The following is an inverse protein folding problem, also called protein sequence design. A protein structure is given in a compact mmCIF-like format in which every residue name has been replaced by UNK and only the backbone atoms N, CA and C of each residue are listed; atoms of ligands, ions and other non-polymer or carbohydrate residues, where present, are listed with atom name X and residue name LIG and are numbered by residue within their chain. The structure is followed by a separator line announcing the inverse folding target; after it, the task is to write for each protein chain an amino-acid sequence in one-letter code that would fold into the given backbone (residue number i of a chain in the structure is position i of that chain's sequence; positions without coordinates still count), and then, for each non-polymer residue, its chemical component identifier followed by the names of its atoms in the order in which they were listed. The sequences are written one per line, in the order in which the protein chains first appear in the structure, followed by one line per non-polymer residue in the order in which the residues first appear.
data_IF_829647664515
#
_entry.id   IF_829647664515
#
_cell.length_a   1.000
_cell.length_b   1.000
_cell.length_c   1.000
_cell.angle_alpha   90.00
_cell.angle_beta   90.00
_cell.angle_gamma   90.00
#
_symmetry.space_group_name_H-M   'P 1'
#
loop_
_entity.id
_entity.type
_entity.pdbx_description
1 polymer ?
#
# COMPACT_ATOMS: atom_id res chain seq x y z
N UNK A 1 71.40 44.53 5.75
CA UNK A 1 70.73 44.96 4.17
C UNK A 1 69.32 44.06 4.72
N UNK A 2 68.61 45.64 5.36
CA UNK A 2 67.01 45.01 5.60
C UNK A 2 66.02 45.14 4.30
N UNK A 3 65.34 44.38 4.35
CA UNK A 3 63.67 44.19 3.42
C UNK A 3 62.84 44.56 4.05
N UNK A 4 61.57 45.27 4.03
CA UNK A 4 60.51 45.64 4.32
C UNK A 4 59.44 44.95 4.19
N UNK A 5 58.69 44.31 5.45
CA UNK A 5 57.33 43.47 5.42
C UNK A 5 56.39 44.34 4.81
N UNK A 6 55.66 43.66 3.56
CA UNK A 6 54.01 44.50 3.03
C UNK A 6 53.32 43.92 3.62
N UNK A 7 52.81 44.17 3.95
CA UNK A 7 51.08 43.81 4.68
C UNK A 7 50.09 43.78 3.80
N UNK A 8 49.98 42.76 3.24
CA UNK A 8 48.37 42.36 2.88
C UNK A 8 47.66 42.24 3.12
N UNK A 9 46.48 43.21 3.50
CA UNK A 9 45.29 42.63 3.97
C UNK A 9 44.08 42.01 3.07
N UNK A 10 43.93 40.93 3.71
CA UNK A 10 42.98 39.33 3.08
C UNK A 10 41.53 40.63 2.92
N UNK A 11 41.11 40.97 2.34
CA UNK A 11 39.32 41.36 2.75
C UNK A 11 38.60 39.61 2.44
N UNK A 12 38.28 39.57 3.44
CA UNK A 12 37.51 38.36 3.95
C UNK A 12 35.90 38.63 3.35
N UNK A 13 35.07 38.79 1.90
CA UNK A 13 33.89 39.17 2.05
C UNK A 13 33.27 37.66 2.37
N UNK A 14 32.90 37.94 3.63
CA UNK A 14 31.68 36.70 4.08
C UNK A 14 30.39 36.97 2.88
N UNK A 15 30.23 35.45 2.29
CA UNK A 15 29.07 35.74 1.44
C UNK A 15 28.32 34.76 2.79
N UNK A 16 27.18 35.37 3.26
CA UNK A 16 25.97 35.14 4.33
C UNK A 16 25.75 34.50 3.07
N UNK A 17 25.03 33.48 2.62
CA UNK A 17 24.67 32.41 2.29
C UNK A 17 23.34 32.42 2.96
N UNK A 18 22.07 33.43 2.89
CA UNK A 18 20.84 33.25 3.35
C UNK A 18 19.90 31.90 3.18
N UNK A 19 20.60 31.26 4.31
CA UNK A 19 19.65 30.21 3.69
C UNK A 19 17.92 30.63 4.44
N UNK A 20 16.96 30.97 2.81
CA UNK A 20 16.04 30.84 3.02
C UNK A 20 15.44 29.59 3.55
N UNK A 21 14.25 29.97 4.23
CA UNK A 21 13.31 28.73 4.89
C UNK A 21 12.88 28.33 3.85
N UNK A 22 12.82 26.77 4.11
CA UNK A 22 12.31 26.27 3.07
C UNK A 22 10.59 26.35 3.12
N UNK A 23 9.99 27.13 2.52
CA UNK A 23 8.60 27.55 2.57
C UNK A 23 7.72 26.07 2.63
N UNK A 24 7.16 25.67 3.51
CA UNK A 24 6.74 24.57 3.41
C UNK A 24 5.50 24.31 2.67
N UNK A 25 5.76 23.78 1.60
CA UNK A 25 4.54 23.48 0.47
C UNK A 25 2.88 23.79 0.86
N UNK A 26 2.42 24.59 0.33
CA UNK A 26 1.07 24.44 1.22
C UNK A 26 0.55 23.35 0.88
N UNK A 27 0.04 22.45 1.91
CA UNK A 27 -0.71 21.62 1.45
C UNK A 27 -2.54 21.42 1.92
N UNK A 28 -3.24 22.00 0.67
CA UNK A 28 -4.69 22.40 0.61
C UNK A 28 -5.77 21.47 0.67
N UNK A 29 -6.90 21.25 1.56
CA UNK A 29 -7.74 20.14 1.37
C UNK A 29 -9.02 20.68 0.76
N UNK A 30 -9.78 20.28 0.04
CA UNK A 30 -11.44 20.97 -0.52
C UNK A 30 -12.11 19.47 -0.53
N UNK A 31 -13.57 20.06 0.01
CA UNK A 31 -14.59 18.63 -0.62
C UNK A 31 -15.40 19.62 -1.62
N UNK A 32 -15.15 19.04 -2.80
CA UNK A 32 -16.75 19.78 -3.42
C UNK A 32 -17.91 19.15 -3.67
N UNK A 33 -19.05 19.75 -3.78
CA UNK A 33 -20.17 19.53 -3.52
C UNK A 33 -20.78 18.24 -3.87
N UNK A 34 -20.68 17.74 -4.92
CA UNK A 34 -20.66 16.09 -5.51
C UNK A 34 -19.98 15.13 -4.33
N UNK A 35 -19.23 15.87 -3.57
CA UNK A 35 -18.24 14.73 -2.37
C UNK A 35 -17.39 14.47 -2.48
N UNK A 36 -16.72 14.47 -3.60
CA UNK A 36 -14.96 14.17 -4.09
C UNK A 36 -14.18 15.21 -3.19
N UNK A 37 -13.12 14.66 -2.66
CA UNK A 37 -12.31 15.30 -1.64
C UNK A 37 -11.16 15.41 -2.90
N UNK A 38 -10.22 16.23 -2.35
CA UNK A 38 -9.21 17.18 -3.35
C UNK A 38 -8.09 17.45 -2.31
N UNK A 39 -7.13 16.76 -2.56
CA UNK A 39 -6.00 16.91 -1.99
C UNK A 39 -4.85 17.84 -2.77
N UNK A 40 -4.32 19.06 -2.47
CA UNK A 40 -3.40 19.92 -3.54
C UNK A 40 -2.13 20.23 -2.68
N UNK A 41 -0.23 19.59 -3.11
CA UNK A 41 0.32 19.70 -2.20
C UNK A 41 1.02 20.26 -3.28
N UNK A 42 1.81 21.41 -3.27
CA UNK A 42 3.24 22.16 -3.67
C UNK A 42 4.04 21.59 -4.09
N UNK A 43 4.80 21.38 -5.06
CA UNK A 43 6.07 21.04 -5.04
C UNK A 43 7.12 21.55 -6.00
N UNK A 44 7.83 22.77 -6.09
CA UNK A 44 8.18 23.00 -6.95
C UNK A 44 9.88 23.02 -7.03
N UNK A 45 10.37 21.81 -6.71
CA UNK A 45 11.92 20.96 -6.94
C UNK A 45 12.03 20.83 -8.29
N UNK A 46 10.78 20.34 -8.83
CA UNK A 46 11.11 20.27 -10.36
C UNK A 46 9.51 20.77 -11.04
N UNK A 47 9.34 20.86 -12.79
CA UNK A 47 8.60 21.15 -13.16
C UNK A 47 7.24 19.76 -13.64
N UNK A 48 7.42 19.02 -12.84
CA UNK A 48 6.38 18.00 -13.10
C UNK A 48 5.06 18.26 -11.82
N UNK A 49 4.03 17.22 -12.21
CA UNK A 49 2.96 17.26 -11.46
C UNK A 49 2.79 15.46 -10.98
N UNK A 50 2.39 15.15 -9.87
CA UNK A 50 1.84 13.91 -10.05
C UNK A 50 0.14 13.70 -9.67
N UNK A 51 -0.47 13.45 -10.78
CA UNK A 51 -1.76 13.00 -9.95
C UNK A 51 -1.92 11.54 -9.72
N UNK A 52 -3.11 11.51 -8.47
CA UNK A 52 -3.48 10.51 -7.76
C UNK A 52 -5.05 10.35 -7.98
N UNK A 53 -5.90 9.49 -8.48
CA UNK A 53 -7.04 9.30 -8.47
C UNK A 53 -7.44 8.30 -7.78
N UNK A 54 -7.98 7.71 -6.42
CA UNK A 54 -7.82 7.29 -5.53
C UNK A 54 -9.35 6.62 -5.30
N UNK A 55 -10.52 5.54 -6.08
CA UNK A 55 -11.43 5.12 -5.35
C UNK A 55 -11.56 4.18 -4.68
N UNK A 56 -12.44 4.75 -3.51
CA UNK A 56 -12.28 3.52 -2.21
C UNK A 56 -12.72 2.50 -2.39
N UNK A 57 -12.65 1.56 -3.32
CA UNK A 57 -13.19 0.20 -4.09
C UNK A 57 -11.97 -0.59 -4.32
N UNK A 58 -12.16 -1.53 -3.91
CA UNK A 58 -10.67 -3.09 -3.94
C UNK A 58 -11.14 -4.34 -3.70
N UNK A 59 -10.36 -5.26 -3.41
CA UNK A 59 -11.15 -6.45 -3.78
C UNK A 59 -12.20 -7.13 -2.44
N UNK A 60 -11.63 -6.40 -1.14
CA UNK A 60 -12.69 -6.71 -0.16
C UNK A 60 -14.32 -6.07 -0.10
N UNK A 61 -14.44 -5.67 -1.39
CA UNK A 61 -15.65 -5.14 -1.31
C UNK A 61 -16.38 -6.69 -2.40
N UNK A 62 -15.72 -7.48 -3.26
CA UNK A 62 -16.48 -7.84 -4.32
C UNK A 62 -17.30 -8.87 -3.30
N UNK A 63 -18.13 -9.55 -4.04
CA UNK A 63 -18.60 -10.72 -3.84
C UNK A 63 -18.37 -12.18 -3.80
N UNK A 64 -19.10 -13.48 -3.25
CA UNK A 64 -18.63 -14.44 -3.82
C UNK A 64 -18.94 -14.79 -4.89
N UNK A 65 -17.92 -15.78 -5.48
CA UNK A 65 -18.23 -15.68 -6.96
C UNK A 65 -17.88 -14.54 -7.99
N UNK A 66 -17.48 -13.54 -7.84
CA UNK A 66 -17.41 -12.60 -8.71
C UNK A 66 -16.05 -11.62 -8.51
N UNK A 67 -14.72 -12.98 -7.73
CA UNK A 67 -13.68 -12.21 -6.92
C UNK A 67 -13.16 -11.72 -9.02
N UNK A 68 -12.26 -10.57 -8.66
CA UNK A 68 -11.16 -10.04 -9.67
C UNK A 68 -12.01 -8.97 -10.33
N UNK A 69 -13.43 -8.36 -9.71
CA UNK A 69 -13.97 -7.80 -10.57
C UNK A 69 -13.19 -6.46 -10.43
N UNK A 70 -12.82 -5.58 -9.00
CA UNK A 70 -11.91 -4.71 -9.67
C UNK A 70 -10.82 -4.44 -10.36
N UNK A 71 -10.11 -5.71 -10.05
CA UNK A 71 -8.77 -5.61 -11.07
C UNK A 71 -9.10 -5.61 -12.07
N UNK A 72 -10.24 -6.58 -12.75
CA UNK A 72 -10.46 -6.23 -14.43
C UNK A 72 -11.37 -5.14 -14.58
N UNK A 73 -11.73 -4.44 -13.82
CA UNK A 73 -12.10 -3.26 -13.90
C UNK A 73 -11.22 -2.43 -14.55
N UNK A 74 -9.93 -2.16 -13.12
CA UNK A 74 -8.64 -1.34 -13.71
C UNK A 74 -8.36 -1.84 -15.07
N UNK A 75 -8.25 -2.98 -15.54
CA UNK A 75 -7.65 -2.85 -17.01
C UNK A 75 -8.54 -2.42 -17.78
N UNK A 76 -9.75 -2.44 -17.65
CA UNK A 76 -10.98 -1.59 -18.76
C UNK A 76 -10.72 0.27 -18.42
N UNK A 77 -10.47 0.41 -17.87
CA UNK A 77 -10.54 1.39 -17.41
C UNK A 77 -9.45 2.29 -18.72
N UNK A 78 -8.90 1.29 -19.16
CA UNK A 78 -7.88 1.88 -20.66
C UNK A 78 -8.41 1.01 -22.01
N UNK A 79 -9.65 0.79 -21.75
CA UNK A 79 -9.99 0.62 -22.78
C UNK A 79 -11.00 1.36 -23.66
N UNK A 80 -10.88 2.66 -23.08
CA UNK A 80 -11.62 3.67 -24.13
C UNK A 80 -13.05 4.47 -23.11
N UNK A 81 -13.88 5.44 -23.24
CA UNK A 81 -14.54 6.11 -23.37
C UNK A 81 -15.68 6.01 -24.53
N UNK A 82 -16.48 6.75 -24.46
CA UNK A 82 -17.59 7.65 -25.55
C UNK A 82 -16.82 8.67 -26.31
N UNK A 83 -16.15 9.71 -25.81
CA UNK A 83 -14.75 10.27 -26.26
C UNK A 83 -13.03 10.13 -26.84
N UNK A 84 -12.85 8.89 -25.94
CA UNK A 84 -11.18 8.59 -25.92
C UNK A 84 -11.41 7.47 -26.33
N UNK A 85 -11.30 6.97 -27.80
CA UNK A 85 -11.16 5.89 -28.36
C UNK A 85 -9.65 4.65 -27.45
N UNK A 86 -9.85 3.34 -27.02
CA UNK A 86 -9.41 2.41 -26.72
C UNK A 86 -7.07 2.10 -27.10
N UNK A 87 -6.80 2.41 -25.99
CA UNK A 87 -5.49 2.49 -26.44
C UNK A 87 -4.65 3.98 -26.57
N UNK A 88 -6.26 5.31 -26.37
CA UNK A 88 -5.49 6.36 -26.44
C UNK A 88 -5.42 7.20 -25.19
N UNK A 89 -5.72 6.71 -23.63
CA UNK A 89 -5.42 7.50 -23.41
C UNK A 89 -4.05 7.64 -22.84
N UNK A 90 -3.59 6.37 -22.79
CA UNK A 90 -1.95 6.08 -22.16
C UNK A 90 -1.42 6.95 -23.47
N UNK A 91 -1.13 6.72 -24.64
CA UNK A 91 -0.76 7.19 -25.83
C UNK A 91 -0.82 8.91 -25.85
N UNK A 92 -1.79 9.14 -25.77
CA UNK A 92 -2.23 10.54 -25.45
C UNK A 92 -1.30 11.28 -24.43
N UNK A 93 -0.77 11.03 -23.12
CA UNK A 93 -0.30 10.74 -21.87
C UNK A 93 1.10 10.67 -21.91
N UNK A 94 1.72 9.92 -22.68
CA UNK A 94 2.91 9.42 -23.88
C UNK A 94 3.37 10.36 -24.50
N UNK A 95 2.78 10.71 -25.52
CA UNK A 95 3.21 11.74 -26.55
C UNK A 95 3.46 13.28 -25.53
N UNK A 96 2.80 13.83 -24.71
CA UNK A 96 3.10 14.52 -24.05
C UNK A 96 4.70 14.34 -22.98
N UNK A 97 5.31 13.14 -22.81
CA UNK A 97 6.24 12.77 -22.03
C UNK A 97 5.99 12.70 -20.97
N UNK A 98 4.52 12.15 -20.38
CA UNK A 98 4.15 11.49 -19.31
C UNK A 98 4.28 10.06 -19.23
N UNK A 99 3.75 9.46 -18.12
CA UNK A 99 3.68 8.14 -17.49
C UNK A 99 2.65 8.13 -16.94
N UNK A 100 1.61 7.00 -17.02
CA UNK A 100 0.35 6.50 -16.53
C UNK A 100 0.13 5.11 -16.09
N UNK A 101 -0.28 4.73 -15.14
CA UNK A 101 -0.69 3.70 -14.69
C UNK A 101 -1.59 3.76 -13.46
N UNK A 102 -1.89 2.32 -12.85
CA UNK A 102 -2.69 2.29 -11.87
C UNK A 102 -2.49 0.70 -11.48
N UNK A 103 -3.33 0.87 -10.28
CA UNK A 103 -2.91 -0.66 -9.49
C UNK A 103 -4.34 -0.66 -8.68
N UNK A 104 -4.39 -1.77 -8.22
CA UNK A 104 -5.66 -2.53 -7.34
C UNK A 104 -5.22 -3.58 -6.26
N UNK A 105 -5.77 -2.58 -5.03
CA UNK A 105 -5.51 -3.45 -3.59
C UNK A 105 -6.82 -4.01 -3.24
N UNK A 106 -6.23 -4.96 -2.16
CA UNK A 106 -7.72 -5.36 -0.93
C UNK A 106 -8.46 -4.32 -1.10
N UNK A 107 -8.21 -2.77 -0.52
CA UNK A 107 -8.60 -1.73 -0.30
C UNK A 107 -9.35 -0.42 -1.13
N UNK A 108 -8.62 -0.08 -2.28
CA UNK A 108 -8.82 0.52 -3.14
C UNK A 108 -8.10 0.58 -4.42
N UNK A 109 -8.73 0.95 -5.71
CA UNK A 109 -8.08 0.67 -6.83
C UNK A 109 -7.36 2.58 -7.45
N UNK A 110 -6.46 2.77 -7.72
CA UNK A 110 -5.59 4.26 -7.71
C UNK A 110 -5.31 4.43 -9.10
N UNK A 111 -5.42 5.48 -9.73
CA UNK A 111 -5.03 5.58 -11.70
C UNK A 111 -4.03 7.12 -10.96
N UNK A 112 -2.75 6.96 -11.63
CA UNK A 112 -2.00 7.74 -11.34
C UNK A 112 -1.23 8.43 -12.59
N UNK A 113 -0.93 9.10 -12.92
CA UNK A 113 0.29 10.18 -14.12
C UNK A 113 1.07 11.20 -13.68
N UNK A 114 2.47 11.10 -14.03
CA UNK A 114 3.13 11.63 -13.53
C UNK A 114 3.74 12.32 -14.99
N UNK A 115 3.65 13.90 -14.86
CA UNK A 115 3.46 14.51 -16.05
C UNK A 115 3.96 15.70 -15.72
N UNK A 116 4.67 16.50 -17.02
CA UNK A 116 5.03 18.40 -17.00
C UNK A 116 3.93 19.17 -16.52
N UNK A 117 4.14 19.86 -15.53
CA UNK A 117 2.52 20.45 -14.84
C UNK A 117 1.93 21.24 -15.88
N UNK A 118 2.58 21.76 -16.74
CA UNK A 118 2.10 22.34 -18.23
C UNK A 118 0.68 21.32 -18.47
N UNK A 119 0.84 20.51 -18.60
CA UNK A 119 -0.06 19.42 -19.09
C UNK A 119 -1.44 18.94 -18.03
N UNK A 120 -1.33 19.02 -16.91
CA UNK A 120 -1.89 18.63 -15.70
C UNK A 120 -3.59 18.86 -16.19
N UNK A 121 -4.19 20.03 -16.71
CA UNK A 121 -5.24 20.29 -17.30
C UNK A 121 -6.02 19.25 -18.30
N UNK A 122 -4.87 18.59 -19.32
CA UNK A 122 -5.35 17.39 -20.15
C UNK A 122 -5.34 16.03 -19.16
N UNK A 123 -4.64 16.28 -18.24
CA UNK A 123 -4.85 14.79 -17.27
C UNK A 123 -6.43 14.68 -16.79
N UNK A 124 -6.49 16.04 -15.89
CA UNK A 124 -7.79 16.20 -15.12
C UNK A 124 -8.97 16.01 -16.04
N UNK A 125 -8.84 16.29 -17.07
CA UNK A 125 -10.08 16.21 -18.43
C UNK A 125 -10.03 14.73 -18.93
N UNK A 126 -8.68 14.23 -19.17
CA UNK A 126 -9.09 12.41 -19.24
C UNK A 126 -9.06 11.69 -18.12
N UNK A 127 -9.39 12.11 -16.92
CA UNK A 127 -9.62 11.18 -15.62
C UNK A 127 -11.42 11.61 -15.38
N UNK A 128 -11.28 13.15 -15.59
CA UNK A 128 -12.98 13.15 -15.35
C UNK A 128 -14.09 12.38 -16.39
N UNK A 129 -13.17 12.40 -17.84
CA UNK A 129 -13.97 11.41 -19.02
C UNK A 129 -14.09 10.14 -18.39
N UNK A 130 -12.77 8.96 -17.77
CA UNK A 130 -13.26 8.50 -17.82
C UNK A 130 -13.39 7.88 -16.42
N UNK A 131 -13.86 8.47 -15.46
CA UNK A 131 -14.63 8.45 -14.74
C UNK A 131 -16.32 8.19 -14.78
N UNK A 132 -16.67 8.91 -15.80
CA UNK A 132 -18.53 8.55 -16.52
C UNK A 132 -18.36 8.08 -17.73
N UNK A 133 -17.73 8.13 -18.35
CA UNK A 133 -17.96 7.56 -20.11
C UNK A 133 -17.68 6.57 -20.37
N UNK A 134 -16.55 5.42 -19.65
CA UNK A 134 -16.15 4.32 -19.60
C UNK A 134 -17.35 3.61 -20.68
N UNK A 135 -16.21 2.98 -21.59
CA UNK A 135 -17.26 2.36 -22.50
C UNK A 135 -16.56 1.60 -23.68
N UNK A 136 -16.62 0.03 -22.98
CA UNK A 136 -15.67 -0.88 -23.47
C UNK A 136 -16.84 -1.77 -24.39
N UNK A 137 -16.35 -2.33 -25.62
CA UNK A 137 -17.19 -3.79 -25.87
C UNK A 137 -16.85 -4.79 -25.44
N UNK A 138 -17.74 -5.77 -25.87
CA UNK A 138 -17.87 -7.18 -25.43
C UNK A 138 -16.60 -7.90 -25.94
N UNK A 139 -16.25 -6.97 -26.89
CA UNK A 139 -15.29 -7.77 -27.58
C UNK A 139 -13.77 -7.56 -27.04
N UNK A 140 -13.68 -6.17 -26.27
CA UNK A 140 -12.35 -5.72 -25.67
C UNK A 140 -12.41 -6.61 -24.54
N UNK A 141 -13.70 -6.89 -23.64
CA UNK A 141 -13.45 -7.59 -22.84
C UNK A 141 -13.28 -9.18 -22.60
N UNK A 142 -13.75 -9.69 -23.16
CA UNK A 142 -13.00 -11.26 -24.15
C UNK A 142 -11.81 -10.94 -24.00
N UNK A 143 -11.05 -10.20 -24.36
CA UNK A 143 -9.67 -10.45 -25.65
C UNK A 143 -8.68 -9.43 -24.10
N UNK A 144 -9.32 -8.87 -22.81
CA UNK A 144 -8.60 -8.39 -21.45
C UNK A 144 -8.89 -9.74 -20.32
N UNK A 145 -9.84 -10.26 -20.59
CA UNK A 145 -10.21 -11.41 -19.23
C UNK A 145 -9.44 -12.60 -19.89
N UNK A 146 -8.46 -12.62 -20.96
CA UNK A 146 -7.49 -14.00 -21.25
C UNK A 146 -6.47 -13.17 -20.88
N UNK A 147 -5.56 -12.39 -21.07
CA UNK A 147 -4.84 -11.18 -20.60
C UNK A 147 -5.14 -11.39 -18.93
N UNK A 148 -5.98 -10.96 -18.32
CA UNK A 148 -6.07 -11.26 -16.77
C UNK A 148 -6.01 -12.37 -16.69
N UNK A 149 -6.66 -13.72 -17.30
CA UNK A 149 -6.24 -14.83 -16.76
C UNK A 149 -4.51 -15.31 -16.66
N UNK A 150 -4.01 -15.10 -17.74
CA UNK A 150 -2.55 -15.27 -18.03
C UNK A 150 -1.84 -14.56 -16.91
N UNK A 151 -2.38 -13.23 -16.66
CA UNK A 151 -1.46 -12.56 -15.59
C UNK A 151 -1.90 -13.31 -14.08
N UNK A 152 -2.57 -13.78 -14.07
CA UNK A 152 -3.50 -14.76 -13.07
C UNK A 152 -2.15 -15.56 -12.79
N UNK A 153 -1.83 -16.64 -13.88
CA UNK A 153 -1.26 -17.64 -13.67
C UNK A 153 0.59 -17.47 -13.63
N UNK A 154 0.77 -16.24 -14.00
CA UNK A 154 2.11 -15.62 -13.68
C UNK A 154 2.52 -15.54 -12.59
N UNK A 155 1.32 -14.34 -12.49
CA UNK A 155 1.55 -13.86 -10.41
C UNK A 155 1.53 -15.13 -9.15
N UNK A 156 0.45 -15.57 -9.29
CA UNK A 156 0.01 -16.54 -8.38
C UNK A 156 -0.13 -17.93 -8.39
N UNK A 157 -0.19 -18.48 -9.57
CA UNK A 157 0.05 -19.67 -9.99
C UNK A 157 1.09 -20.49 -10.10
N UNK A 158 1.95 -19.63 -10.83
CA UNK A 158 3.38 -19.99 -11.18
C UNK A 158 4.76 -19.30 -9.93
N UNK A 159 4.08 -18.27 -9.27
CA UNK A 159 4.53 -17.99 -7.78
C UNK A 159 4.33 -18.29 -7.07
N UNK A 160 5.81 -18.96 -6.27
CA UNK A 160 5.11 -20.06 -5.18
C UNK A 160 5.57 -18.91 -3.86
N UNK A 161 6.00 -17.85 -3.88
CA UNK A 161 5.61 -16.66 -2.23
C UNK A 161 3.65 -16.60 -2.49
N UNK A 162 3.47 -15.88 -3.95
CA UNK A 162 2.20 -15.24 -3.94
C UNK A 162 1.08 -16.78 -3.97
N UNK A 163 1.20 -17.98 -4.34
CA UNK A 163 0.93 -19.45 -4.16
C UNK A 163 0.70 -19.57 -2.79
N UNK A 164 1.96 -19.63 -2.14
CA UNK A 164 1.77 -19.95 -0.25
C UNK A 164 0.71 -18.73 0.24
N UNK A 165 0.77 -17.31 -0.16
CA UNK A 165 0.50 -16.93 0.65
C UNK A 165 -1.29 -16.19 0.20
N UNK A 166 -1.52 -16.66 -0.95
CA UNK A 166 -2.97 -16.91 -1.58
C UNK A 166 -3.92 -18.07 -0.57
N UNK A 167 -2.78 -19.28 -0.39
CA UNK A 167 -3.22 -20.14 0.51
C UNK A 167 -2.95 -19.75 1.87
N UNK A 168 -2.71 -19.03 2.52
CA UNK A 168 -2.80 -18.77 3.77
C UNK A 168 -3.83 -17.74 3.90
N UNK A 169 -4.46 -16.41 3.07
CA UNK A 169 -5.63 -15.97 3.29
C UNK A 169 -6.43 -16.81 2.97
N UNK A 170 -6.58 -17.67 2.23
CA UNK A 170 -7.99 -18.64 1.78
C UNK A 170 -8.61 -19.68 3.11
N UNK A 171 -7.19 -19.86 4.07
CA UNK A 171 -7.47 -20.28 5.49
C UNK A 171 -7.70 -19.55 6.95
N UNK A 172 -7.15 -17.95 6.65
CA UNK A 172 -6.77 -17.52 7.56
C UNK A 172 -8.27 -16.97 7.77
N UNK A 173 -9.11 -16.33 6.64
CA UNK A 173 -10.31 -15.63 6.87
C UNK A 173 -11.69 -16.38 6.14
N UNK A 174 -12.39 -16.24 6.51
CA UNK A 174 -13.58 -16.80 6.21
C UNK A 174 -14.67 -16.04 5.77
N UNK A 175 -15.18 -14.80 6.25
CA UNK A 175 -16.08 -14.47 5.20
C UNK A 175 -15.71 -13.15 4.54
N UNK A 176 -14.62 -12.52 4.65
CA UNK A 176 -13.81 -11.44 3.96
C UNK A 176 -13.17 -12.16 2.89
N UNK A 177 -13.90 -11.19 1.94
CA UNK A 177 -13.09 -11.35 0.56
C UNK A 177 -11.66 -11.05 0.24
N UNK A 178 -11.22 -10.96 1.43
CA UNK A 178 -9.54 -11.22 1.67
C UNK A 178 -9.35 -12.84 1.37
N UNK A 179 -9.83 -13.58 1.34
CA UNK A 179 -9.67 -14.66 1.27
C UNK A 179 -9.05 -14.98 -0.17
N UNK A 180 -8.99 -14.50 -1.00
CA UNK A 180 -8.49 -14.35 -2.05
C UNK A 180 -7.86 -13.47 -2.84
N UNK A 181 -6.54 -13.62 -3.28
CA UNK A 181 -5.37 -12.45 -4.16
C UNK A 181 -6.35 -11.62 -4.96
N UNK A 182 -5.75 -10.18 -4.71
CA UNK A 182 -6.66 -9.45 -5.24
C UNK A 182 -7.18 -9.66 -6.91
N UNK A 183 -6.42 -10.06 -7.95
CA UNK A 183 -6.41 -10.57 -8.98
C UNK A 183 -7.57 -11.57 -9.26
N UNK A 184 -8.43 -11.87 -8.01
CA UNK A 184 -9.60 -13.32 -8.06
C UNK A 184 -8.97 -14.74 -8.58
N UNK A 185 -9.82 -15.59 -7.92
CA UNK A 185 -9.92 -16.77 -8.56
C UNK A 185 -10.10 -17.43 -9.79
N UNK A 186 -9.31 -18.16 -10.76
CA UNK A 186 -9.33 -18.73 -12.12
C UNK A 186 -10.84 -18.80 -11.67
N UNK A 187 -11.63 -20.08 -11.41
CA UNK A 187 -13.32 -19.54 -11.40
C UNK A 187 -13.70 -19.21 -11.69
N UNK A 188 -13.71 -18.11 -10.38
CA UNK A 188 -14.37 -16.89 -10.97
C UNK A 188 -14.06 -15.70 -12.51
N UNK A 189 -13.08 -15.64 -13.11
CA UNK A 189 -12.40 -15.05 -14.07
C UNK A 189 -12.61 -15.76 -14.90
N UNK A 190 -13.01 -17.39 -15.52
CA UNK A 190 -14.24 -17.97 -15.98
C UNK A 190 -15.56 -17.29 -16.39
N UNK A 191 -16.05 -17.01 -15.04
CA UNK A 191 -17.66 -16.52 -14.95
C UNK A 191 -17.77 -14.80 -15.00
N UNK A 192 -17.00 -14.14 -14.91
CA UNK A 192 -17.60 -12.81 -15.15
C UNK A 192 -17.53 -12.64 -16.76
N UNK A 193 -18.93 -11.62 -16.50
CA UNK A 193 -19.48 -11.03 -18.11
C UNK A 193 -19.10 -9.60 -18.21
N UNK A 194 -19.19 -8.95 -19.32
CA UNK A 194 -19.35 -7.31 -19.72
C UNK A 194 -20.44 -6.80 -18.44
N UNK A 195 -21.43 -7.16 -18.24
CA UNK A 195 -22.27 -6.01 -17.42
C UNK A 195 -21.94 -6.80 -15.76
N UNK A 196 -21.29 -7.56 -15.67
CA UNK A 196 -20.68 -7.38 -14.16
C UNK A 196 -19.89 -6.05 -13.82
N UNK A 197 -18.77 -5.94 -14.51
CA UNK A 197 -18.09 -4.63 -14.71
C UNK A 197 -18.73 -3.22 -14.94
N UNK A 198 -19.54 -3.32 -15.66
CA UNK A 198 -20.13 -2.54 -16.43
C UNK A 198 -21.10 -2.01 -15.22
N UNK A 199 -21.97 -2.61 -14.20
CA UNK A 199 -22.26 -2.82 -12.95
C UNK A 199 -21.49 -2.19 -11.85
N UNK A 200 -20.35 -2.81 -11.60
CA UNK A 200 -19.21 -2.50 -10.69
C UNK A 200 -19.07 -0.96 -11.05
N UNK A 201 -18.38 -0.39 -12.18
CA UNK A 201 -18.20 0.90 -12.60
C UNK A 201 -19.67 1.53 -12.12
N UNK A 202 -20.92 1.49 -12.63
CA UNK A 202 -22.10 2.40 -12.02
C UNK A 202 -22.03 2.89 -10.95
N UNK A 203 -21.92 1.26 -9.57
CA UNK A 203 -21.93 1.76 -8.37
C UNK A 203 -20.79 2.28 -7.49
N UNK A 204 -19.70 1.97 -8.06
CA UNK A 204 -18.40 2.43 -7.66
C UNK A 204 -17.36 4.03 -8.21
N UNK A 205 -17.91 3.60 -9.13
CA UNK A 205 -16.34 5.09 -9.56
C UNK A 205 -17.91 6.19 -9.98
N UNK A 206 -17.36 7.40 -8.54
CA UNK A 206 -18.22 8.18 -8.71
C UNK A 206 -17.57 9.34 -7.93
N UNK A 207 -17.95 10.55 -7.93
CA UNK A 207 -16.66 11.62 -7.05
C UNK A 207 -17.27 11.30 -5.50
N UNK A 208 -17.99 10.85 -5.11
CA UNK A 208 -18.15 11.13 -3.66
C UNK A 208 -17.80 9.57 -3.35
N UNK A 209 -16.79 8.95 -3.79
CA UNK A 209 -15.93 7.53 -3.29
C UNK A 209 -14.50 7.68 -4.04
N UNK A 210 -14.42 8.37 -4.17
CA UNK A 210 -12.75 9.15 -4.96
C UNK A 210 -12.57 10.59 -4.00
N UNK A 211 -11.31 10.16 -4.00
CA UNK A 211 -10.21 11.07 -3.77
C UNK A 211 -9.10 11.56 -4.57
N UNK A 212 -9.04 12.58 -5.52
CA UNK A 212 -8.48 13.37 -5.93
C UNK A 212 -6.66 13.88 -5.58
N UNK A 213 -5.46 13.85 -5.58
CA UNK A 213 -4.26 13.88 -5.01
C UNK A 213 -3.57 14.57 -5.82
N UNK A 214 -3.05 15.75 -5.60
CA UNK A 214 -2.65 16.46 -6.43
C UNK A 214 -1.11 17.38 -5.83
N UNK A 215 0.21 16.19 -6.39
CA UNK A 215 1.64 16.69 -6.09
C UNK A 215 2.61 17.22 -6.84
N UNK A 216 2.90 18.23 -6.91
CA UNK A 216 3.86 19.01 -8.03
C UNK A 216 3.99 20.72 -8.12
N UNK A 217 4.75 20.89 -9.15
CA UNK A 217 4.88 22.45 -9.75
C UNK A 217 3.38 22.78 -9.95
N UNK A 218 2.95 23.07 -9.02
CA UNK A 218 1.08 23.67 -9.12
C UNK A 218 0.90 25.10 -8.51
N UNK A 219 -0.45 25.69 -8.88
CA UNK A 219 -0.49 26.75 -7.95
C UNK A 219 -1.85 26.44 -7.50
N UNK A 220 -2.27 25.99 -6.04
CA UNK A 220 -3.35 25.55 -5.47
C UNK A 220 -4.82 25.71 -5.81
N UNK A 221 -4.79 27.72 -6.00
CA UNK A 221 -6.09 28.41 -6.34
C UNK A 221 -6.29 27.61 -7.82
N UNK A 222 -5.70 27.85 -9.03
CA UNK A 222 -5.63 27.69 -9.97
C UNK A 222 -5.90 26.13 -10.44
N UNK A 223 -5.39 25.71 -9.94
CA UNK A 223 -5.73 23.82 -9.87
C UNK A 223 -6.67 23.42 -9.50
N UNK A 224 -7.27 23.89 -8.39
CA UNK A 224 -9.01 23.82 -7.75
C UNK A 224 -9.59 23.74 -8.37
N UNK A 225 -9.59 25.86 -8.93
CA UNK A 225 -10.34 25.91 -10.27
C UNK A 225 -10.42 24.68 -11.84
N UNK A 226 -9.22 24.17 -12.13
CA UNK A 226 -9.40 23.79 -13.30
C UNK A 226 -10.23 22.19 -12.55
N UNK A 227 -9.82 21.41 -11.45
CA UNK A 227 -10.48 20.39 -10.72
C UNK A 227 -11.87 20.74 -10.55
N UNK A 228 -12.48 21.76 -9.78
CA UNK A 228 -13.84 22.20 -10.40
C UNK A 228 -14.49 22.21 -11.60
N UNK A 229 -14.04 23.06 -12.78
CA UNK A 229 -13.99 22.67 -13.95
C UNK A 229 -14.44 21.46 -14.90
N UNK A 230 -13.53 20.32 -14.54
CA UNK A 230 -13.87 19.05 -14.55
C UNK A 230 -14.40 18.14 -14.49
N UNK A 231 -14.25 18.07 -12.57
CA UNK A 231 -15.07 17.48 -11.79
C UNK A 231 -16.33 17.65 -11.49
N UNK A 232 -16.79 19.00 -10.77
CA UNK A 232 -17.34 20.01 -10.47
C UNK A 232 -19.09 19.61 -10.48
N UNK A 233 -19.50 19.04 -12.01
CA UNK A 233 -20.19 18.68 -12.66
C UNK A 233 -20.97 17.28 -12.98
N UNK A 234 -19.76 16.41 -12.56
CA UNK A 234 -19.89 15.09 -12.07
C UNK A 234 -20.86 14.85 -10.81
N UNK A 235 -22.25 14.19 -11.23
CA UNK A 235 -22.99 13.98 -10.00
C UNK A 235 -22.37 13.14 -9.01
N UNK A 236 -23.14 13.52 -7.76
CA UNK A 236 -22.67 12.50 -6.33
C UNK A 236 -23.66 11.08 -6.93
N UNK A 237 -23.49 9.77 -6.50
CA UNK A 237 -23.90 8.45 -7.03
C UNK A 237 -24.34 8.02 -5.42
N UNK A 238 -25.56 7.39 -5.53
CA UNK A 238 -25.89 6.15 -3.97
C UNK A 238 -24.90 5.40 -4.00
N UNK A 239 -23.99 5.27 -2.86
CA UNK A 239 -22.70 3.99 -3.50
C UNK A 239 -24.12 2.92 -2.23
N UNK A 240 -23.67 1.76 -2.66
CA UNK A 240 -23.69 0.22 -2.46
C UNK A 240 -23.47 0.67 -0.62
N UNK A 241 -24.50 0.01 0.00
CA UNK A 241 -24.04 -0.73 1.43
C UNK A 241 -22.93 -1.27 1.61
N UNK A 242 -21.69 -1.62 1.83
CA UNK A 242 -20.71 -2.45 1.95
C UNK A 242 -21.05 -3.93 3.24
N UNK A 243 -20.48 -4.62 2.59
CA UNK A 243 -20.84 -6.07 3.33
C UNK A 243 -20.18 -5.86 4.61
N UNK A 244 -20.18 -6.38 6.25
CA UNK A 244 -19.97 -6.63 6.86
C UNK A 244 -19.05 -7.85 6.99
N UNK A 245 -17.88 -7.48 7.14
CA UNK A 245 -16.94 -8.67 6.88
C UNK A 245 -15.91 -9.41 8.31
N UNK A 246 -16.50 -8.28 9.44
CA UNK A 246 -15.80 -8.69 10.66
C UNK A 246 -15.67 -10.53 10.98
N UNK A 247 -14.58 -10.24 11.39
CA UNK A 247 -14.42 -12.13 11.79
C UNK A 247 -13.15 -11.84 13.38
N UNK A 248 -14.08 -13.29 13.85
CA UNK A 248 -13.01 -13.60 14.68
C UNK A 248 -11.72 -13.79 14.77
N UNK A 249 -10.87 -13.06 16.07
CA UNK A 249 -9.57 -12.62 15.47
C UNK A 249 -8.86 -14.14 16.48
N UNK A 250 -9.52 -14.60 17.24
CA UNK A 250 -8.94 -15.23 17.56
C UNK A 250 -9.62 -16.68 17.25
N UNK A 251 -9.74 -17.32 16.30
CA UNK A 251 -10.33 -18.42 15.63
C UNK A 251 -9.51 -19.47 15.98
N UNK A 252 -9.11 -20.41 16.40
CA UNK A 252 -8.32 -21.25 15.70
C UNK A 252 -8.24 -22.16 14.68
N UNK A 253 -6.99 -21.90 14.06
CA UNK A 253 -7.09 -22.77 12.15
C UNK A 253 -6.23 -23.60 12.09
N UNK A 254 -6.31 -24.92 11.35
CA UNK A 254 -5.26 -25.89 10.96
C UNK A 254 -4.47 -25.50 10.25
N UNK A 255 -3.13 -26.14 10.53
CA UNK A 255 -2.43 -25.62 9.61
C UNK A 255 -2.53 -26.23 8.03
N UNK A 256 -1.70 -25.85 6.87
CA UNK A 256 -2.26 -26.58 5.80
C UNK A 256 -0.61 -26.31 5.29
N UNK A 257 -0.55 -27.33 4.42
CA UNK A 257 0.70 -27.71 3.57
C UNK A 257 0.41 -27.86 2.34
N UNK A 258 1.47 -27.43 1.20
CA UNK A 258 1.32 -27.74 0.07
C UNK A 258 2.26 -27.75 -0.90
N UNK A 259 2.13 -27.93 -2.20
CA UNK A 259 3.93 -28.60 -2.76
C UNK A 259 3.68 -27.66 -4.42
N UNK A 260 4.75 -27.36 -4.39
CA UNK A 260 5.04 -26.54 -5.92
C UNK A 260 6.30 -26.62 -6.78
N UNK A 261 5.86 -26.22 -7.70
CA UNK A 261 7.64 -25.65 -8.38
C UNK A 261 8.34 -24.70 -7.60
N UNK A 262 9.25 -25.37 -6.37
CA UNK A 262 9.81 -24.15 -5.70
C UNK A 262 11.55 -25.19 -5.55
N UNK A 263 12.47 -24.87 -5.82
CA UNK A 263 13.96 -25.16 -5.41
C UNK A 263 14.10 -25.84 -3.79
N UNK A 264 13.42 -24.91 -3.00
CA UNK A 264 13.62 -24.59 -1.61
C UNK A 264 12.05 -24.98 -0.93
N UNK A 265 12.02 -25.68 0.69
CA UNK A 265 10.86 -24.85 1.48
C UNK A 265 10.50 -23.42 1.77
N UNK A 266 9.35 -23.12 1.70
CA UNK A 266 8.67 -21.90 2.31
C UNK A 266 7.94 -22.32 3.14
N UNK A 267 7.68 -21.18 4.16
CA UNK A 267 6.38 -21.32 4.90
C UNK A 267 5.75 -19.83 5.44
N UNK A 268 4.74 -19.67 5.71
CA UNK A 268 4.02 -18.25 6.11
C UNK A 268 3.51 -18.69 7.56
N UNK A 269 3.59 -17.73 8.29
CA UNK A 269 2.72 -17.56 9.50
C UNK A 269 1.76 -16.14 9.65
N UNK A 270 1.02 -16.87 9.82
CA UNK A 270 -0.04 -15.43 10.25
C UNK A 270 -0.84 -15.07 11.52
N UNK A 271 -0.97 -13.68 11.76
CA UNK A 271 -1.75 -13.92 13.27
C UNK A 271 -2.51 -12.43 12.85
N UNK A 272 -4.19 -13.36 12.60
CA UNK A 272 -5.13 -11.98 12.69
C UNK A 272 -4.95 -10.79 13.78
N UNK A 273 -4.92 -9.75 13.26
CA UNK A 273 -4.75 -8.60 14.15
C UNK A 273 -5.46 -7.17 14.13
N UNK A 274 -5.85 -6.64 14.91
CA UNK A 274 -6.53 -5.55 14.63
C UNK A 274 -5.58 -4.41 13.98
N UNK A 275 -6.12 -3.00 13.03
CA UNK A 275 -6.00 -2.37 12.34
C UNK A 275 -6.35 -1.26 13.53
N UNK A 276 -5.87 0.30 12.81
CA UNK A 276 -6.00 1.15 13.41
C UNK A 276 -7.14 2.17 13.31
N UNK A 277 -8.19 2.01 14.45
CA UNK A 277 -9.77 2.60 13.56
C UNK A 277 -9.59 3.78 14.32
N UNK A 278 -8.67 4.22 15.53
CA UNK A 278 -8.79 5.80 16.06
C UNK A 278 -7.62 5.84 16.14
N UNK A 279 -6.66 6.57 16.29
CA UNK A 279 -5.70 7.33 16.80
C UNK A 279 -5.31 7.39 18.10
N UNK A 280 -5.84 7.11 18.69
CA UNK A 280 -5.54 6.42 20.08
C UNK A 280 -5.49 5.26 20.42
N UNK A 281 -5.81 4.25 19.58
CA UNK A 281 -5.52 2.81 19.56
C UNK A 281 -4.25 2.34 19.23
N UNK A 282 -3.80 1.98 21.22
CA UNK A 282 -2.44 2.04 20.85
C UNK A 282 -1.44 0.40 20.59
N UNK A 283 -2.55 -0.65 20.29
CA UNK A 283 -2.17 -1.79 19.72
C UNK A 283 -1.91 -2.18 18.46
N UNK A 284 -2.53 -1.59 17.52
CA UNK A 284 -1.55 -0.79 15.87
C UNK A 284 -0.45 -0.64 15.87
N UNK A 285 0.08 0.35 16.63
CA UNK A 285 1.34 1.06 16.95
C UNK A 285 1.93 -0.22 17.27
N UNK A 286 1.78 -0.42 18.43
CA UNK A 286 2.82 -1.62 18.99
C UNK A 286 2.98 -2.95 18.29
N UNK A 287 2.07 -3.21 17.49
CA UNK A 287 2.31 -4.52 16.67
C UNK A 287 3.26 -3.96 15.12
N UNK A 288 3.05 -2.63 14.92
CA UNK A 288 3.73 -2.10 14.08
C UNK A 288 5.12 -1.72 14.39
N UNK A 289 5.62 -1.43 15.28
CA UNK A 289 7.09 -1.59 15.96
C UNK A 289 7.36 -2.63 16.65
N UNK A 290 6.46 -3.37 17.08
CA UNK A 290 6.99 -4.96 17.29
C UNK A 290 7.68 -6.14 16.01
N UNK A 291 7.08 -5.45 14.72
CA UNK A 291 7.42 -6.02 13.30
C UNK A 291 8.75 -5.32 12.65
N UNK A 292 9.40 -4.24 13.21
CA UNK A 292 10.40 -3.30 12.90
C UNK A 292 11.46 -4.02 14.16
N UNK A 293 11.12 -4.22 15.43
CA UNK A 293 11.96 -5.03 16.27
C UNK A 293 12.47 -6.39 16.03
N UNK A 294 11.29 -7.62 15.25
CA UNK A 294 11.77 -7.98 14.33
C UNK A 294 12.74 -8.53 13.43
N UNK A 295 12.40 -7.68 12.30
CA UNK A 295 12.73 -7.57 11.10
C UNK A 295 13.27 -6.37 10.34
N UNK A 296 12.77 -5.04 11.03
CA UNK A 296 12.58 -3.98 10.16
C UNK A 296 14.40 -3.73 9.81
N UNK A 297 15.09 -4.19 10.33
CA UNK A 297 16.68 -3.67 10.16
C UNK A 297 17.31 -5.18 10.63
N UNK A 298 19.31 -4.48 9.99
CA UNK A 298 20.20 -5.82 9.99
C UNK A 298 20.27 -6.06 11.70
N UNK A 299 20.07 -4.98 12.42
CA UNK A 299 20.52 -5.93 13.46
C UNK A 299 19.08 -6.07 14.52
N UNK A 300 18.07 -6.46 14.03
CA UNK A 300 16.28 -6.59 14.38
C UNK A 300 16.90 -8.25 15.12
N UNK A 301 15.75 -8.84 15.68
CA UNK A 301 15.93 -10.18 16.08
C UNK A 301 16.08 -11.12 15.18
N UNK A 302 15.10 -11.35 14.36
CA UNK A 302 15.24 -12.51 13.48
C UNK A 302 16.65 -12.23 12.37
N UNK A 303 16.76 -11.15 11.98
CA UNK A 303 18.00 -11.05 11.45
C UNK A 303 19.29 -11.49 11.73
N UNK A 304 19.44 -10.98 13.01
CA UNK A 304 20.43 -11.30 14.16
C UNK A 304 21.06 -12.36 14.35
N UNK A 305 19.71 -13.68 14.85
CA UNK A 305 19.86 -14.72 15.96
C UNK A 305 19.47 -15.98 14.82
N UNK A 306 18.79 -15.75 13.69
CA UNK A 306 17.89 -17.10 12.94
C UNK A 306 18.72 -16.96 11.45
N UNK A 307 18.72 -15.86 11.27
CA UNK A 307 19.85 -15.73 9.72
C UNK A 307 21.10 -15.80 9.93
N UNK A 308 21.95 -14.66 11.13
CA UNK A 308 23.32 -14.40 11.00
C UNK A 308 23.46 -15.47 11.69
N UNK A 309 23.64 -15.15 12.99
CA UNK A 309 23.54 -16.28 14.04
C UNK A 309 23.35 -17.64 14.20
N UNK A 310 22.43 -18.21 14.33
CA UNK A 310 22.17 -19.48 13.97
C UNK A 310 21.82 -20.37 12.86
N UNK A 311 22.20 -19.30 11.34
CA UNK A 311 21.97 -19.69 10.32
C UNK A 311 20.88 -20.54 9.91
N UNK A 312 19.68 -20.65 10.63
CA UNK A 312 18.67 -21.87 10.08
C UNK A 312 17.26 -21.03 9.40
N UNK A 313 17.39 -19.90 8.85
CA UNK A 313 16.69 -19.13 8.07
C UNK A 313 18.02 -18.98 6.98
N UNK A 314 17.10 -18.80 5.97
CA UNK A 314 18.28 -18.07 4.47
C UNK A 314 17.39 -16.61 4.43
N UNK A 315 15.88 -16.61 4.70
CA UNK A 315 15.36 -14.66 4.60
C UNK A 315 13.82 -15.15 5.48
N UNK A 316 13.84 -14.17 6.73
CA UNK A 316 12.45 -14.11 7.18
C UNK A 316 12.13 -12.76 6.83
N UNK A 317 10.68 -12.57 6.43
CA UNK A 317 10.52 -11.22 6.39
C UNK A 317 8.98 -10.91 7.12
N UNK A 318 8.88 -9.82 7.70
CA UNK A 318 7.58 -9.49 8.83
C UNK A 318 6.75 -8.48 7.82
N UNK A 319 5.61 -8.55 8.11
CA UNK A 319 4.95 -7.60 7.09
C UNK A 319 3.54 -7.51 7.95
N UNK A 320 3.25 -6.39 8.64
CA UNK A 320 1.73 -5.66 8.94
C UNK A 320 1.42 -4.15 8.55
N UNK A 321 -0.24 -4.11 8.25
CA UNK A 321 -0.50 -2.73 7.46
C UNK A 321 -1.22 -2.26 9.03
N UNK A 322 -0.26 -0.93 9.40
CA UNK A 322 -1.59 -0.81 10.38
C UNK A 322 -2.50 0.09 9.83
N UNK A 323 -2.51 0.98 8.72
CA UNK A 323 -3.64 1.93 8.30
C UNK A 323 -4.28 0.84 6.85
N UNK A 324 -5.72 0.43 7.19
CA UNK A 324 -6.60 -0.52 6.58
C UNK A 324 -7.59 0.31 7.01
N UNK A 325 -8.58 -0.82 6.01
CA UNK A 325 -10.08 -0.70 5.94
C UNK A 325 -10.80 -1.64 7.73
N UNK A 326 -9.82 -2.85 7.43
CA UNK A 326 -10.78 -3.57 7.99
C UNK A 326 -9.23 -4.51 9.14
N UNK A 327 -9.42 -5.46 9.87
CA UNK A 327 -8.39 -6.21 10.87
C UNK A 327 -7.40 -7.12 9.48
N UNK A 328 -6.69 -7.25 10.25
CA UNK A 328 -5.11 -7.67 8.86
C UNK A 328 -4.54 -8.77 9.35
N UNK A 329 -3.52 -9.38 8.63
CA UNK A 329 -2.87 -10.69 8.98
C UNK A 329 -1.42 -9.53 9.65
N UNK A 330 -0.57 -9.70 10.60
CA UNK A 330 0.63 -9.91 10.91
C UNK A 330 1.13 -10.84 10.37
N UNK A 331 2.28 -11.13 9.27
CA UNK A 331 2.83 -12.17 9.18
C UNK A 331 4.18 -11.96 9.49
N UNK A 332 4.79 -13.60 8.91
CA UNK A 332 6.05 -13.91 8.83
C UNK A 332 6.15 -14.94 7.66
N UNK A 333 7.16 -14.11 6.54
CA UNK A 333 7.37 -15.11 5.91
C UNK A 333 8.79 -15.39 5.89
N UNK A 334 9.12 -16.78 6.28
CA UNK A 334 10.42 -17.33 5.83
C UNK A 334 10.62 -18.71 5.20
N UNK A 335 12.43 -18.43 4.92
CA UNK A 335 12.90 -19.21 3.98
C UNK A 335 13.95 -20.09 4.87
N UNK A 336 13.76 -21.76 4.83
CA UNK A 336 14.55 -22.05 5.76
C UNK A 336 15.94 -22.22 5.26
N UNK A 337 17.01 -22.15 6.21
CA UNK A 337 18.19 -22.76 5.35
C UNK A 337 18.65 -23.97 5.42
N UNK A 338 19.11 -24.88 4.24
CA UNK A 338 19.69 -26.20 4.18
C UNK A 338 19.95 -26.35 5.67
N UNK A 339 19.30 -27.72 5.85
CA UNK A 339 19.16 -28.93 6.63
C UNK A 339 18.29 -27.93 7.71
N UNK A 340 17.57 -27.32 7.82
CA UNK A 340 16.66 -26.33 9.08
C UNK A 340 14.87 -26.83 8.04
N UNK A 341 14.33 -27.65 9.17
CA UNK A 341 12.90 -27.83 8.21
C UNK A 341 11.80 -26.50 8.33
N UNK A 342 10.75 -26.84 8.04
CA UNK A 342 9.81 -25.34 8.14
C UNK A 342 9.21 -25.21 9.47
N UNK A 343 9.29 -26.92 9.49
CA UNK A 343 8.73 -26.71 11.43
C UNK A 343 9.76 -26.58 12.55
N UNK A 344 11.18 -27.04 12.18
CA UNK A 344 12.13 -26.06 13.41
C UNK A 344 12.29 -24.52 13.21
N UNK A 345 12.29 -24.26 11.82
CA UNK A 345 12.28 -22.91 11.88
C UNK A 345 11.17 -21.89 12.15
N UNK A 346 9.70 -22.74 12.29
CA UNK A 346 8.63 -21.94 12.97
C UNK A 346 8.74 -21.75 14.50
N UNK A 347 9.20 -23.11 15.36
CA UNK A 347 9.54 -22.68 16.36
C UNK A 347 10.27 -21.81 17.18
N UNK A 348 11.35 -21.42 16.35
CA UNK A 348 12.46 -20.71 16.38
C UNK A 348 11.98 -19.25 16.23
N UNK A 349 10.88 -19.05 15.60
CA UNK A 349 10.37 -17.53 15.32
C UNK A 349 9.23 -17.32 16.24
N UNK A 350 8.36 -18.88 16.51
CA UNK A 350 8.08 -18.80 17.52
C UNK A 350 8.34 -18.69 19.12
N UNK A 351 9.44 -18.85 19.15
CA UNK A 351 10.62 -18.88 20.54
C UNK A 351 10.83 -17.36 20.81
N UNK A 352 11.54 -16.51 19.34
CA UNK A 352 11.70 -15.16 19.58
C UNK A 352 10.31 -14.05 19.79
N UNK A 353 9.33 -14.73 19.58
CA UNK A 353 7.89 -13.69 19.62
C UNK A 353 8.03 -14.25 21.31
N UNK A 354 7.48 -15.43 21.90
CA UNK A 354 7.52 -15.80 23.09
C UNK A 354 8.26 -15.37 24.04
N UNK A 355 9.84 -15.11 23.74
CA UNK A 355 10.37 -14.17 24.74
C UNK A 355 10.46 -12.94 24.94
N UNK A 356 9.39 -12.19 23.96
CA UNK A 356 9.24 -10.84 23.84
C UNK A 356 7.97 -11.00 24.29
N UNK A 357 7.13 -11.78 24.64
CA UNK A 357 5.90 -11.83 25.48
C UNK A 357 5.76 -11.89 26.83
N UNK A 358 7.03 -12.65 26.93
CA UNK A 358 7.60 -13.23 28.37
C UNK A 358 8.18 -12.10 29.03
N UNK A 359 9.46 -11.46 28.61
CA UNK A 359 10.76 -10.73 29.11
C UNK A 359 10.34 -9.43 28.81
N UNK A 360 9.95 -9.08 27.89
CA UNK A 360 10.14 -7.52 26.94
C UNK A 360 10.73 -7.51 26.12
N UNK A 361 10.88 -6.25 25.86
CA UNK A 361 12.46 -5.83 25.05
C UNK A 361 13.39 -4.98 25.68
N UNK A 362 14.49 -4.36 25.13
CA UNK A 362 15.61 -3.73 25.85
C UNK A 362 15.05 -2.06 25.26
N UNK A 363 14.77 -0.73 26.54
CA UNK A 363 14.93 0.33 25.96
C UNK A 363 15.58 0.46 24.77
N UNK A 364 17.08 0.06 24.38
CA UNK A 364 17.56 0.32 22.98
C UNK A 364 17.30 -0.60 21.92
N UNK A 365 16.71 -1.76 22.24
CA UNK A 365 15.98 -2.32 20.97
C UNK A 365 15.17 -1.55 20.41
N UNK A 366 14.31 -1.04 21.57
CA UNK A 366 13.27 -0.24 20.91
C UNK A 366 13.62 0.91 20.57
N UNK A 367 13.85 2.15 20.80
CA UNK A 367 14.73 2.95 20.34
C UNK A 367 15.55 3.36 19.28
N UNK A 368 15.83 1.57 18.90
CA UNK A 368 16.49 1.33 18.00
C UNK A 368 15.37 1.28 16.40
N UNK A 369 14.10 0.58 16.85
CA UNK A 369 13.67 0.51 15.94
C UNK A 369 12.83 1.97 15.19
N UNK A 370 12.40 2.42 16.35
CA UNK A 370 11.77 3.79 16.62
C UNK A 370 12.49 4.68 15.64
N UNK A 371 13.86 4.87 15.63
CA UNK A 371 14.71 5.89 14.90
C UNK A 371 14.77 5.32 13.48
N UNK A 372 14.74 3.71 13.39
CA UNK A 372 14.99 3.19 11.87
C UNK A 372 13.95 3.32 11.24
N UNK A 373 12.78 3.62 11.75
CA UNK A 373 11.11 4.15 11.21
C UNK A 373 11.29 5.56 10.70
N UNK A 374 11.87 6.35 11.84
CA UNK A 374 11.95 7.71 11.57
C UNK A 374 12.92 8.11 10.33
N UNK A 375 13.82 7.39 10.89
CA UNK A 375 14.86 7.54 9.44
C UNK A 375 14.57 7.18 7.98
N UNK A 376 13.45 6.12 7.75
CA UNK A 376 12.86 5.66 6.66
C UNK A 376 11.99 6.26 6.55
N UNK A 377 11.05 6.76 7.21
CA UNK A 377 9.85 8.11 6.65
C UNK A 377 10.63 9.31 6.45
N UNK A 378 11.78 9.80 6.65
CA UNK A 378 11.89 10.75 5.91
C UNK A 378 12.96 10.99 4.54
N UNK A 379 13.08 9.40 3.92
CA UNK A 379 13.70 9.01 3.00
C UNK A 379 12.29 8.91 1.86
N UNK A 380 11.30 8.95 2.35
CA UNK A 380 9.75 8.63 1.67
C UNK A 380 8.96 10.04 1.31
N UNK A 381 9.49 10.84 2.28
CA UNK A 381 9.23 11.74 2.40
C UNK A 381 9.82 12.54 0.82
N UNK A 382 10.77 12.48 0.34
CA UNK A 382 11.45 13.21 -0.69
C UNK A 382 10.58 13.20 -1.80
N UNK A 383 10.26 11.95 -2.24
CA UNK A 383 9.40 11.47 -3.21
C UNK A 383 7.77 11.58 -3.15
N UNK A 384 7.18 12.91 -4.27
CA UNK A 384 6.09 13.46 -4.10
C UNK A 384 5.07 12.03 -4.76
N UNK A 385 5.38 10.48 -5.01
CA UNK A 385 5.06 9.45 -5.23
C UNK A 385 4.27 8.63 -3.93
N UNK A 386 5.88 9.17 -3.05
CA UNK A 386 5.35 8.70 -1.28
C UNK A 386 4.15 9.44 -0.88
N UNK A 387 4.67 10.61 -0.88
CA UNK A 387 3.86 11.83 0.01
C UNK A 387 2.32 11.60 -0.82
N UNK A 388 1.78 11.50 -2.12
CA UNK A 388 0.73 11.00 -2.60
C UNK A 388 0.14 9.80 -1.87
N UNK A 389 1.01 8.80 -2.09
CA UNK A 389 0.27 7.41 -1.52
C UNK A 389 -0.01 7.64 -0.19
N UNK A 390 1.09 8.14 0.35
CA UNK A 390 0.71 8.21 2.55
C UNK A 390 -0.69 9.07 2.72
N UNK A 391 -0.76 10.16 1.87
CA UNK A 391 -2.09 11.01 1.67
C UNK A 391 -3.70 9.95 1.49
N UNK A 392 -3.69 9.38 0.45
CA UNK A 392 -4.24 8.11 -0.31
C UNK A 392 -4.57 7.42 0.50
N UNK A 393 -3.63 6.61 1.43
CA UNK A 393 -3.64 5.84 2.81
C UNK A 393 -4.63 5.97 3.44
N UNK A 394 -3.91 7.27 4.34
CA UNK A 394 -4.90 7.47 5.14
C UNK A 394 -6.50 7.72 4.94
N UNK A 395 -6.64 8.80 3.89
CA UNK A 395 -8.24 9.30 3.46
C UNK A 395 -8.57 7.88 2.88
N UNK A 396 -8.30 6.75 2.66
CA UNK A 396 -8.67 5.63 2.46
C UNK A 396 -9.16 4.87 3.23
N UNK A 397 -7.97 4.87 4.50
CA UNK A 397 -8.04 4.08 5.99
C UNK A 397 -9.15 4.57 6.42
N UNK A 398 -9.78 6.21 6.27
CA UNK A 398 -10.54 6.80 7.12
C UNK A 398 -10.39 7.74 8.33
N UNK A 399 -8.80 8.18 8.10
CA UNK A 399 -8.21 9.20 8.65
C UNK A 399 -8.36 10.38 7.71
N UNK A 400 -7.68 11.46 8.14
CA UNK A 400 -7.34 12.64 7.33
C UNK A 400 -5.79 12.69 6.90
N UNK A 401 -5.40 13.28 6.06
CA UNK A 401 -4.01 13.32 5.57
C UNK A 401 -3.25 13.74 6.53
N UNK A 402 -3.99 15.08 7.13
CA UNK A 402 -3.16 15.91 8.15
C UNK A 402 -3.22 14.82 9.67
N UNK A 403 -3.52 13.47 10.12
CA UNK A 403 -3.45 12.51 10.98
C UNK A 403 -1.83 12.24 11.30
N UNK A 404 -1.37 12.26 9.49
CA UNK A 404 -0.10 12.00 9.83
C UNK A 404 1.19 12.14 10.86
N UNK A 405 1.39 13.35 11.24
CA UNK A 405 2.20 13.78 12.58
C UNK A 405 1.26 13.20 13.68
N UNK A 406 0.17 13.18 13.62
CA UNK A 406 -0.36 12.11 14.98
C UNK A 406 0.18 11.08 15.47
N UNK A 407 -0.42 10.29 13.86
CA UNK A 407 0.43 8.92 14.10
C UNK A 407 1.60 8.30 14.25
N UNK A 408 2.23 9.63 13.68
CA UNK A 408 4.03 9.20 13.77
C UNK A 408 4.61 9.78 15.26
N UNK A 409 3.89 10.68 15.88
CA UNK A 409 4.13 10.90 17.36
C UNK A 409 4.00 9.68 18.24
N UNK A 410 2.55 9.19 18.11
CA UNK A 410 2.24 7.82 18.60
C UNK A 410 2.81 6.66 18.41
N UNK A 411 3.38 6.66 17.34
CA UNK A 411 4.66 5.80 16.88
C UNK A 411 5.57 5.61 17.52
N UNK A 412 6.45 6.83 18.32
CA UNK A 412 7.33 7.08 18.80
C UNK A 412 7.49 7.07 19.92
N UNK A 413 5.96 7.45 20.45
CA UNK A 413 5.45 7.14 21.94
C UNK A 413 5.50 5.71 22.22
N UNK A 414 5.34 4.51 21.60
CA UNK A 414 5.18 3.44 21.62
C UNK A 414 6.30 2.68 23.02
N UNK A 415 5.66 2.01 23.98
CA UNK A 415 6.50 1.80 25.18
C UNK A 415 6.64 0.36 24.95
N UNK A 416 7.67 -0.31 25.72
CA UNK A 416 8.14 -1.76 25.48
C UNK A 416 7.06 -2.65 26.71
N UNK A 417 6.58 -2.13 27.15
CA UNK A 417 5.41 -2.76 27.55
C UNK A 417 4.30 -2.91 26.74
N UNK A 418 4.10 -1.99 25.60
CA UNK A 418 2.68 -1.96 24.62
C UNK A 418 3.67 -3.00 23.90
N UNK A 419 4.88 -2.93 23.11
CA UNK A 419 5.35 -3.96 22.56
C UNK A 419 5.37 -5.24 22.93
N UNK A 420 5.76 -5.94 24.38
CA UNK A 420 4.88 -6.75 24.97
C UNK A 420 3.67 -7.50 24.75
N UNK A 421 2.85 -6.36 25.11
CA UNK A 421 1.37 -7.18 24.83
C UNK A 421 1.05 -7.28 23.55
N UNK A 422 1.40 -6.46 22.72
CA UNK A 422 1.13 -6.90 21.24
C UNK A 422 2.10 -8.01 21.17
N UNK A 423 3.45 -8.67 21.49
CA UNK A 423 4.13 -9.88 21.48
C UNK A 423 2.70 -11.08 21.98
N UNK A 424 2.15 -10.81 23.19
CA UNK A 424 1.33 -11.96 23.91
C UNK A 424 0.28 -12.35 23.33
N UNK A 425 -0.23 -11.32 22.05
CA UNK A 425 -1.06 -11.65 20.89
C UNK A 425 -1.37 -12.55 19.56
N UNK A 426 0.33 -12.67 19.49
CA UNK A 426 0.96 -13.52 18.29
C UNK A 426 1.41 -14.66 19.47
N UNK A 427 0.01 -15.66 19.48
CA UNK A 427 0.48 -17.05 20.14
C UNK A 427 0.44 -18.23 19.23
N UNK A 428 1.05 -18.94 19.53
CA UNK A 428 1.04 -20.33 17.80
C UNK A 428 -0.41 -20.99 18.24
N UNK A 429 -1.44 -20.92 19.69
CA UNK A 429 -2.61 -21.19 19.20
C UNK A 429 -3.26 -20.42 18.35
N UNK A 430 -2.97 -18.66 18.15
CA UNK A 430 -3.62 -17.88 16.63
C UNK A 430 -3.09 -18.48 15.41
N UNK A 431 -2.00 -18.63 15.83
CA UNK A 431 -1.44 -19.02 14.28
C UNK A 431 -1.89 -19.62 13.40
N UNK A 432 -2.17 -18.94 12.26
CA UNK A 432 -2.28 -19.46 10.99
C UNK A 432 -1.16 -19.67 10.26
N UNK A 433 -0.28 -21.37 9.94
CA UNK A 433 0.24 -21.53 9.69
C UNK A 433 0.02 -22.51 7.96
N UNK A 434 1.12 -21.90 7.31
CA UNK A 434 0.96 -22.74 5.95
C UNK A 434 2.49 -23.16 5.81
N UNK A 435 3.03 -24.32 5.57
CA UNK A 435 4.25 -25.00 4.21
C UNK A 435 3.88 -24.76 3.15
N UNK A 436 5.15 -24.97 2.46
CA UNK A 436 5.14 -25.19 1.25
C UNK A 436 6.97 -26.28 0.58
N UNK A 437 6.40 -27.60 0.19
CA UNK A 437 7.32 -28.60 -0.12
C UNK A 437 7.86 -28.22 -1.28
N UNK A 438 8.91 -28.35 -2.21
CA UNK A 438 9.21 -28.93 -3.43
C UNK A 438 8.11 -29.88 -3.59
N UNK A 439 7.29 -29.86 -5.13
CA UNK A 439 7.22 -30.91 -5.94
C UNK A 439 8.21 -31.89 -6.10
N UNK A 440 7.67 -33.19 -5.90
CA UNK A 440 9.17 -34.37 -6.33
C UNK A 440 8.88 -34.80 -7.93
#
# INVERSE_FOLDING_TARGET
MLFPQSLQRLICTGIALLAMPAAFAETVFHQLDNGMKVIIAEDHRAPVVLTQLWYKIGSIDEVPGKTGLSHALEHMMFKGTHTVPAGEYSSRISALGGEDNAYTSPEETVYHVNIAAQHLPTVLRLEADRMVNLNFSDAAFRNEMKVIREERRQTVEDSPNNALYEKLLGIAWQKSANRTHTIGIMRDLHHLKPNDLRQWYRQWYAPNNATLIIVGDVNPEQTLAAVKQYFGQIPARALPKRQDISERLDRPVKPAAMRANTKQPLMVLGYRVPHLQKLNDSMPYALDVLGSILDGHSAARFSKNLVRGQQTAQRIDVSYDLLSRQPQLWTVFAMPANGTSTAKLRQLIEAQIADIAENGVSEEELQRAIRQEEANEIYDRDSIESRASLMGTLENAGFSYRDEAEIRRRLSQVTAQQVQEAARLLTSNRAVFVEMQPAR
#
